data_IF_333696424541
#
_entry.id   IF_333696424541
#
_cell.length_a   1.000
_cell.length_b   1.000
_cell.length_c   1.000
_cell.angle_alpha   90.00
_cell.angle_beta   90.00
_cell.angle_gamma   90.00
#
_symmetry.space_group_name_H-M   'P 1'
#
loop_
_entity.id
_entity.type
_entity.pdbx_description
1 polymer ?
#
# COMPACT_ATOMS: atom_id res chain seq x y z
N UNK A 1 -40.00 39.18 -3.38
CA UNK A 1 -39.90 38.11 -2.55
C UNK A 1 -38.33 37.19 -3.01
N UNK A 2 -36.99 37.34 -2.45
CA UNK A 2 -36.25 37.41 -2.73
C UNK A 2 -35.64 35.42 -2.77
N UNK A 3 -35.18 34.78 -3.15
CA UNK A 3 -34.75 33.74 -3.47
C UNK A 3 -33.73 33.53 -2.75
N UNK A 4 -33.25 32.65 -1.57
CA UNK A 4 -32.25 32.77 -0.63
C UNK A 4 -31.47 31.49 -1.05
N UNK A 5 -30.07 31.35 -1.34
CA UNK A 5 -29.12 31.19 -1.53
C UNK A 5 -28.81 29.44 -1.16
N UNK A 6 -28.25 28.42 -1.02
CA UNK A 6 -28.03 27.21 -0.51
C UNK A 6 -26.41 27.70 -0.46
N UNK A 7 -25.41 27.27 0.02
CA UNK A 7 -24.04 27.05 0.13
C UNK A 7 -23.47 25.88 -0.19
N UNK A 8 -22.86 25.54 -1.35
CA UNK A 8 -22.20 24.47 -1.60
C UNK A 8 -21.03 24.01 -0.84
N UNK A 9 -20.68 22.68 0.00
CA UNK A 9 -19.85 22.24 0.27
C UNK A 9 -20.55 20.42 -0.38
N UNK A 10 -19.17 19.48 -0.85
CA UNK A 10 -18.08 19.69 -0.82
C UNK A 10 -17.37 18.92 -2.52
N UNK A 11 -16.26 19.77 -2.38
CA UNK A 11 -16.21 19.05 -3.55
C UNK A 11 -13.97 19.01 -3.71
N UNK A 12 -14.00 18.20 -2.62
CA UNK A 12 -12.30 17.40 -2.45
C UNK A 12 -12.21 16.39 -3.46
N UNK A 13 -11.49 16.64 -4.20
CA UNK A 13 -10.34 16.33 -4.90
C UNK A 13 -10.20 14.35 -4.26
N UNK A 14 -10.99 13.32 -4.98
CA UNK A 14 -10.53 12.45 -5.34
C UNK A 14 -9.99 12.13 -6.41
N UNK A 15 -8.79 12.11 -6.65
CA UNK A 15 -7.69 11.55 -8.30
C UNK A 15 -7.26 10.44 -7.84
N UNK A 16 -7.84 8.89 -8.19
CA UNK A 16 -7.30 7.81 -8.71
C UNK A 16 -8.86 7.36 -9.90
N UNK A 17 -8.58 7.54 -10.76
CA UNK A 17 -8.91 6.69 -11.57
C UNK A 17 -7.85 6.74 -12.76
N UNK A 18 -7.01 5.56 -12.82
CA UNK A 18 -5.91 5.46 -14.11
C UNK A 18 -6.56 4.02 -15.16
N UNK A 19 -7.16 4.74 -16.00
CA UNK A 19 -8.14 3.84 -17.46
C UNK A 19 -6.69 3.82 -18.31
N UNK A 20 -6.50 2.59 -18.65
CA UNK A 20 -6.26 1.75 -19.33
C UNK A 20 -4.95 2.17 -20.46
N UNK A 21 -4.23 0.43 -20.07
CA UNK A 21 -3.79 0.09 -21.19
C UNK A 21 -1.77 0.13 -21.75
N UNK A 22 -0.65 -0.47 -21.92
CA UNK A 22 -0.73 -1.25 -22.40
C UNK A 22 0.62 -2.36 -22.17
N UNK A 23 0.66 -4.03 -21.98
CA UNK A 23 1.94 -4.57 -22.46
C UNK A 23 2.81 -4.37 -23.08
N UNK A 24 3.71 -3.70 -22.74
CA UNK A 24 5.06 -4.44 -23.71
C UNK A 24 6.49 -3.74 -23.56
N UNK A 25 7.28 -4.73 -22.29
CA UNK A 25 8.88 -4.71 -22.89
C UNK A 25 9.34 -5.06 -21.99
N UNK A 26 10.34 -6.17 -21.28
CA UNK A 26 11.32 -6.68 -20.63
C UNK A 26 12.52 -6.11 -21.72
N UNK A 27 13.52 -6.23 -21.30
CA UNK A 27 14.24 -6.54 -19.80
C UNK A 27 15.26 -5.25 -19.39
N UNK A 28 15.28 -5.04 -17.53
CA UNK A 28 16.03 -4.69 -16.98
C UNK A 28 16.17 -5.50 -15.48
N UNK A 29 17.72 -5.76 -15.78
CA UNK A 29 18.17 -6.38 -14.57
C UNK A 29 18.19 -5.75 -13.59
N UNK A 30 17.14 -5.05 -12.32
CA UNK A 30 17.35 -4.94 -10.55
C UNK A 30 17.61 -5.79 -9.68
N UNK A 31 18.80 -5.88 -9.58
CA UNK A 31 19.90 -6.02 -8.11
C UNK A 31 20.23 -4.85 -7.54
N UNK A 32 19.14 -4.08 -7.05
CA UNK A 32 19.07 -3.24 -6.15
C UNK A 32 20.23 -2.08 -6.13
N UNK A 33 20.23 -1.07 -6.81
CA UNK A 33 21.61 -0.30 -6.19
C UNK A 33 21.00 1.64 -6.68
N UNK A 34 19.84 1.98 -5.83
CA UNK A 34 19.42 2.97 -6.07
C UNK A 34 19.04 4.07 -7.15
N UNK A 35 17.97 5.30 -6.80
CA UNK A 35 17.27 6.26 -7.41
C UNK A 35 17.91 6.79 -9.07
N UNK A 36 16.86 6.53 -9.51
CA UNK A 36 16.11 7.09 -10.90
C UNK A 36 15.13 8.57 -10.49
N UNK A 37 16.08 9.61 -11.29
CA UNK A 37 14.99 10.64 -11.41
C UNK A 37 14.08 10.42 -12.71
N UNK A 38 12.80 10.79 -13.12
CA UNK A 38 12.02 10.08 -13.69
C UNK A 38 10.91 11.46 -13.77
N UNK A 39 11.19 12.46 -15.16
CA UNK A 39 10.46 13.57 -15.43
C UNK A 39 9.66 12.89 -16.59
N UNK A 40 8.09 12.65 -16.00
CA UNK A 40 6.89 12.77 -17.56
C UNK A 40 6.79 11.35 -17.21
N UNK A 41 5.94 11.22 -16.67
CA UNK A 41 4.73 9.65 -17.08
C UNK A 41 6.07 8.22 -16.67
N UNK A 42 5.45 7.84 -15.35
CA UNK A 42 5.44 6.48 -14.94
C UNK A 42 7.29 6.28 -14.10
N UNK A 43 7.10 6.35 -12.74
CA UNK A 43 8.17 6.29 -11.68
C UNK A 43 8.21 4.66 -11.87
N UNK A 44 9.32 3.82 -12.22
CA UNK A 44 9.72 3.00 -11.56
C UNK A 44 10.36 3.06 -10.27
N UNK A 45 10.20 2.62 -9.33
CA UNK A 45 11.20 2.80 -7.94
C UNK A 45 11.02 1.36 -7.52
N UNK A 46 12.35 1.20 -6.98
CA UNK A 46 12.93 0.13 -6.63
C UNK A 46 13.07 0.45 -5.08
N UNK A 47 12.52 0.12 -4.04
CA UNK A 47 13.07 0.17 -2.52
C UNK A 47 13.35 -0.77 -1.88
N UNK A 48 14.40 -0.44 -0.93
CA UNK A 48 14.83 -0.89 -0.07
C UNK A 48 13.90 -0.94 1.35
N UNK A 49 14.51 -2.57 1.79
CA UNK A 49 13.46 -3.07 3.02
C UNK A 49 13.46 -1.55 4.05
N UNK A 50 14.07 -0.96 3.82
CA UNK A 50 14.48 -0.12 5.36
C UNK A 50 13.31 1.20 4.83
N UNK A 51 13.70 1.54 3.26
CA UNK A 51 12.65 2.54 2.69
C UNK A 51 11.38 2.27 2.53
N UNK A 52 10.99 0.95 2.52
CA UNK A 52 9.60 -0.20 2.76
C UNK A 52 8.63 0.38 4.13
N UNK A 53 10.24 -0.32 5.57
CA UNK A 53 10.00 -0.28 6.34
C UNK A 53 9.67 1.14 6.86
N UNK A 54 9.74 2.27 6.21
CA UNK A 54 9.88 3.67 6.97
C UNK A 54 8.99 4.06 6.33
N UNK A 55 8.19 3.72 5.10
CA UNK A 55 7.07 4.17 3.96
C UNK A 55 5.91 3.69 5.34
N UNK A 56 5.85 2.26 5.16
CA UNK A 56 4.78 1.15 5.93
C UNK A 56 4.07 1.92 7.41
N UNK A 57 5.82 2.38 7.98
CA UNK A 57 5.52 2.63 9.18
C UNK A 57 4.62 4.28 9.27
N UNK A 58 5.01 5.41 8.46
CA UNK A 58 3.98 6.46 8.72
C UNK A 58 2.60 6.50 7.81
N UNK A 59 2.80 5.29 7.17
CA UNK A 59 1.48 5.21 6.81
C UNK A 59 0.50 4.91 7.95
N UNK A 60 0.94 3.98 8.25
CA UNK A 60 -0.15 2.87 9.16
C UNK A 60 0.03 3.69 10.43
N UNK A 61 0.87 4.25 11.15
CA UNK A 61 0.57 5.70 11.93
C UNK A 61 -0.61 7.39 11.63
N UNK A 62 -0.06 7.29 10.58
CA UNK A 62 -1.83 8.16 9.90
C UNK A 62 -2.72 7.64 10.28
N UNK A 63 -2.49 6.29 9.56
CA UNK A 63 -4.11 5.85 9.25
C UNK A 63 -4.79 5.24 10.83
N UNK A 64 -4.06 4.90 11.74
CA UNK A 64 -4.16 4.35 12.77
C UNK A 64 -4.67 5.73 13.88
N UNK A 65 -3.93 7.34 13.35
CA UNK A 65 -4.34 8.33 13.75
C UNK A 65 -6.03 8.82 13.90
N UNK A 66 -6.21 8.38 12.98
CA UNK A 66 -7.77 8.41 11.87
C UNK A 66 -8.70 7.34 12.46
N UNK A 67 -8.37 5.96 12.50
CA UNK A 67 -9.17 4.86 12.79
C UNK A 67 -9.81 4.76 14.13
N UNK A 68 -11.07 4.18 14.32
CA UNK A 68 -11.57 3.50 15.24
C UNK A 68 -10.37 2.90 16.01
N UNK A 69 -10.91 2.15 17.04
CA UNK A 69 -9.69 1.30 17.70
C UNK A 69 -9.97 -0.09 17.43
N UNK A 70 -10.64 -0.34 17.30
CA UNK A 70 -10.84 -2.38 16.52
C UNK A 70 -10.42 -1.93 15.27
N UNK A 71 -10.49 -0.80 14.01
CA UNK A 71 -10.11 -1.34 12.71
C UNK A 71 -8.51 -0.43 12.67
N UNK A 72 -7.58 -0.15 13.66
CA UNK A 72 -6.64 0.21 13.70
C UNK A 72 -5.82 -1.15 13.55
N UNK A 73 -4.69 -0.74 12.64
CA UNK A 73 -3.47 -2.00 12.70
C UNK A 73 -2.48 -2.26 13.44
N UNK A 74 -2.72 -3.50 13.70
CA UNK A 74 -2.08 -3.70 14.65
C UNK A 74 -0.58 -4.53 14.41
N UNK A 75 -0.11 -5.11 13.13
CA UNK A 75 1.15 -5.41 12.60
C UNK A 75 1.23 -5.23 10.93
N UNK A 76 2.39 -5.40 10.65
CA UNK A 76 2.23 -5.38 8.91
C UNK A 76 3.53 -5.75 8.44
N UNK A 77 3.58 -6.80 7.96
CA UNK A 77 4.64 -8.06 7.32
C UNK A 77 4.82 -7.84 5.52
N UNK A 78 6.57 -7.96 5.61
CA UNK A 78 6.59 -7.67 4.04
C UNK A 78 6.94 -9.19 3.17
N UNK A 79 6.32 -9.70 2.59
CA UNK A 79 6.36 -10.78 1.75
C UNK A 79 6.66 -10.54 0.62
N UNK A 80 6.23 -12.13 -0.55
CA UNK A 80 6.72 -11.65 -1.93
C UNK A 80 8.13 -11.84 -2.45
N UNK A 81 8.11 -11.10 -4.23
CA UNK A 81 9.15 -10.61 -4.17
C UNK A 81 10.31 -9.73 -3.50
N UNK A 82 9.85 -8.42 -2.90
CA UNK A 82 11.13 -8.00 -1.88
C UNK A 82 11.37 -8.24 -0.85
N UNK A 83 10.46 -9.85 0.34
CA UNK A 83 11.23 -10.22 0.77
C UNK A 83 12.08 -11.18 0.56
N UNK A 84 12.18 -11.68 -0.41
CA UNK A 84 13.31 -12.94 -1.23
C UNK A 84 14.56 -12.37 -1.72
N UNK A 85 14.37 -10.89 -1.83
CA UNK A 85 14.99 -10.08 -2.63
C UNK A 85 15.25 -10.05 -4.21
N UNK A 86 14.00 -10.94 -4.52
CA UNK A 86 14.10 -10.81 -5.85
C UNK A 86 13.45 -9.93 -6.86
N UNK A 87 12.86 -8.53 -6.35
CA UNK A 87 12.36 -7.63 -6.54
C UNK A 87 12.66 -6.52 -7.57
N UNK A 88 12.02 -6.28 -8.80
CA UNK A 88 12.40 -5.24 -9.55
C UNK A 88 11.82 -4.03 -9.35
N UNK A 89 12.29 -3.09 -10.60
CA UNK A 89 12.06 -1.54 -10.27
C UNK A 89 10.27 -1.80 -10.78
N UNK A 90 9.43 -2.33 -10.98
CA UNK A 90 8.07 -2.77 -11.75
C UNK A 90 7.74 -3.52 -10.50
N UNK A 91 8.18 -4.03 -9.82
CA UNK A 91 7.64 -4.60 -8.45
C UNK A 91 6.59 -4.45 -8.09
N UNK A 92 5.29 -4.93 -7.43
CA UNK A 92 4.12 -4.39 -6.58
C UNK A 92 4.90 -4.48 -5.02
N UNK A 93 4.58 -3.98 -3.98
CA UNK A 93 4.80 -4.45 -2.87
C UNK A 93 3.48 -5.31 -1.65
N UNK A 94 3.95 -6.87 -1.69
CA UNK A 94 3.22 -7.09 -1.33
C UNK A 94 3.27 -7.33 0.84
N UNK A 95 2.09 -7.19 0.91
CA UNK A 95 1.86 -6.56 2.40
C UNK A 95 0.77 -7.30 3.11
N UNK A 96 1.14 -8.45 3.89
CA UNK A 96 0.40 -8.79 5.04
C UNK A 96 -0.24 -8.02 6.14
N UNK A 97 -1.26 -7.62 6.15
CA UNK A 97 -1.68 -6.45 7.30
C UNK A 97 -2.59 -7.54 8.29
N UNK A 98 -2.39 -7.35 9.58
CA UNK A 98 -2.93 -7.52 10.73
C UNK A 98 -4.00 -6.16 11.54
N UNK A 99 -5.64 -6.60 11.51
CA UNK A 99 -5.82 -5.38 12.30
C UNK A 99 -6.22 -5.79 13.65
N UNK A 100 -6.52 -5.19 14.81
CA UNK A 100 -6.79 -5.32 16.17
C UNK A 100 -7.86 -6.18 16.40
N UNK A 101 -8.73 -6.08 15.37
CA UNK A 101 -10.28 -6.56 15.24
C UNK A 101 -10.05 -7.61 13.69
N UNK A 102 -10.20 -8.86 13.57
CA UNK A 102 -9.85 -9.87 12.27
C UNK A 102 -11.43 -9.66 11.61
N UNK A 103 -12.15 -9.41 12.14
CA UNK A 103 -12.97 -8.68 10.80
C UNK A 103 -13.49 -7.43 11.09
N UNK A 104 -12.88 -7.06 10.14
CA UNK A 104 -12.79 -5.47 9.60
C UNK A 104 -13.85 -5.43 7.79
N UNK A 105 -14.11 -3.87 7.98
CA UNK A 105 -15.32 -3.75 6.99
C UNK A 105 -14.26 -3.45 5.40
N UNK A 106 -15.09 -3.62 4.01
CA UNK A 106 -14.15 -3.15 3.00
C UNK A 106 -13.63 -2.37 2.75
N UNK A 107 -14.48 -0.84 3.80
CA UNK A 107 -13.75 0.33 3.13
C UNK A 107 -12.89 0.36 4.23
N UNK A 108 -12.92 0.08 5.00
CA UNK A 108 -11.64 -0.52 6.21
C UNK A 108 -10.43 -0.65 5.50
N UNK A 109 -10.45 -1.91 4.83
CA UNK A 109 -9.31 -2.17 3.82
C UNK A 109 -8.88 -1.20 2.89
N UNK A 110 -10.25 -0.52 2.31
CA UNK A 110 -9.15 0.01 0.88
C UNK A 110 -8.78 1.10 1.57
N UNK A 111 -9.53 2.25 2.67
CA UNK A 111 -8.70 3.47 3.16
C UNK A 111 -7.49 3.00 3.45
N UNK A 112 -6.98 1.76 4.33
CA UNK A 112 -5.72 1.26 4.89
C UNK A 112 -4.97 0.96 3.28
N UNK A 113 -5.57 0.25 2.00
CA UNK A 113 -4.55 0.11 0.90
C UNK A 113 -4.05 1.56 0.62
N UNK A 114 -5.14 2.46 0.65
CA UNK A 114 -4.76 3.93 -0.36
C UNK A 114 -3.71 4.39 0.89
N UNK A 115 -4.24 4.07 2.30
CA UNK A 115 -2.62 5.24 2.65
C UNK A 115 -1.38 4.24 2.19
N UNK A 116 -1.48 3.49 2.35
CA UNK A 116 -0.27 2.74 1.91
C UNK A 116 0.52 2.71 0.74
N UNK A 117 -0.52 2.91 -0.20
CA UNK A 117 -0.20 3.19 -1.62
C UNK A 117 0.49 4.46 -2.08
N UNK A 118 -0.25 5.91 -1.45
CA UNK A 118 -0.23 7.00 -1.00
C UNK A 118 1.47 7.46 -0.32
N UNK A 119 2.01 6.41 0.63
CA UNK A 119 3.20 6.62 1.18
C UNK A 119 4.17 5.57 0.48
N UNK A 120 4.16 5.04 -0.52
CA UNK A 120 5.25 3.88 -0.88
C UNK A 120 5.15 4.27 -2.60
N UNK A 121 4.10 5.22 -3.24
CA UNK A 121 3.85 5.60 -4.62
C UNK A 121 4.15 4.81 -5.74
N UNK A 122 3.58 3.76 -5.12
CA UNK A 122 3.67 2.18 -5.93
C UNK A 122 2.14 0.80 -5.89
N UNK A 123 2.14 0.29 -6.79
CA UNK A 123 1.14 -0.75 -6.37
C UNK A 123 1.44 -1.66 -5.16
N UNK A 124 0.11 -1.79 -4.66
CA UNK A 124 0.34 -2.53 -3.43
C UNK A 124 -0.65 -3.72 -3.14
N UNK A 125 -0.25 -4.94 -2.95
CA UNK A 125 -0.84 -5.88 -2.64
C UNK A 125 -1.27 -6.35 -1.72
N UNK A 126 -2.31 -5.92 -1.03
CA UNK A 126 -2.68 -6.31 0.45
C UNK A 126 -3.18 -7.22 0.97
N UNK A 127 -2.99 -7.97 1.91
CA UNK A 127 -3.40 -9.17 2.27
C UNK A 127 -4.00 -9.26 3.51
N UNK A 128 -4.89 -9.80 4.21
CA UNK A 128 -5.15 -9.68 5.76
C UNK A 128 -4.20 -10.88 6.12
N UNK A 129 -4.07 -10.41 7.11
CA UNK A 129 -4.01 -11.78 8.20
C UNK A 129 -4.93 -11.86 9.27
N UNK A 130 -5.10 -12.87 10.04
CA UNK A 130 -4.05 -14.77 9.57
C UNK A 130 -5.22 -15.10 8.34
N UNK A 131 -4.53 -15.62 7.89
CA UNK A 131 -4.58 -16.84 6.19
C UNK A 131 -5.56 -17.80 6.61
N UNK A 132 -6.42 -17.73 6.05
CA UNK A 132 -7.28 -18.85 5.60
C UNK A 132 -6.59 -20.30 5.73
N UNK A 133 -6.61 -21.01 6.58
CA UNK A 133 -6.24 -22.62 6.40
C UNK A 133 -6.44 -23.36 4.48
N UNK A 134 -5.45 -23.67 3.89
CA UNK A 134 -5.59 -24.23 2.38
C UNK A 134 -5.40 -23.04 1.48
N UNK A 135 -4.99 -21.64 1.74
CA UNK A 135 -4.64 -20.56 1.24
C UNK A 135 -4.05 -21.01 0.15
N UNK A 136 -3.94 -20.77 -0.99
CA UNK A 136 -3.15 -20.84 -2.20
C UNK A 136 -1.63 -19.61 -2.05
N UNK A 137 -1.74 -18.97 -1.37
CA UNK A 137 -0.72 -17.74 -0.91
C UNK A 137 0.53 -18.98 -0.21
N UNK A 138 1.61 -19.11 -0.60
CA UNK A 138 2.72 -19.88 0.47
C UNK A 138 3.86 -18.79 0.33
N UNK A 139 3.26 -18.30 1.78
CA UNK A 139 3.99 -17.31 2.54
C UNK A 139 5.38 -17.58 3.33
N UNK A 140 6.40 -18.27 2.56
CA UNK A 140 7.97 -18.53 3.21
C UNK A 140 8.55 -18.01 3.62
N UNK A 141 8.59 -16.49 3.33
CA UNK A 141 9.46 -15.42 3.93
C UNK A 141 8.94 -14.46 4.24
N UNK A 142 9.07 -13.94 5.17
CA UNK A 142 8.05 -12.44 5.73
C UNK A 142 9.12 -11.88 6.50
N UNK A 143 8.83 -10.24 6.30
CA UNK A 143 9.87 -9.45 6.99
C UNK A 143 9.13 -8.55 7.75
N UNK A 144 9.18 -8.52 9.06
CA UNK A 144 8.26 -7.62 10.13
C UNK A 144 8.70 -6.16 9.37
N UNK A 145 7.68 -5.21 9.47
CA UNK A 145 7.92 -4.13 9.12
C UNK A 145 7.57 -2.83 10.28
N UNK A 146 5.98 -3.35 10.48
CA UNK A 146 5.20 -2.59 12.19
C UNK A 146 5.10 -3.63 12.74
N UNK A 147 4.99 -3.09 14.31
CA UNK A 147 4.09 -3.66 15.12
C UNK A 147 3.72 -2.96 16.16
N UNK A 148 2.37 -2.27 16.32
CA UNK A 148 2.60 -1.71 17.97
C UNK A 148 2.63 -2.21 18.82
N UNK A 149 3.30 -1.01 19.51
CA UNK A 149 3.93 -1.32 20.95
C UNK A 149 2.92 -1.51 22.00
#
# INVERSE_FOLDING_TARGET
>A
MFWGSLPRILHDSFPYVRFGLLCAAMPTKCRCGYNTPIKGGEVAVCYTIDEIRNAVKAAVLEYNSAAAHNEKIKSVKLFGSYARGTASDESDVDLLVEFIDPVVSFFTLARALEAMEAHLATDVDMVQDPLPHGSLLDICEKVPLYEAA
#
